data_IF_576661912766
#
_entry.id   IF_576661912766
#
_cell.length_a   1.000
_cell.length_b   1.000
_cell.length_c   1.000
_cell.angle_alpha   90.00
_cell.angle_beta   90.00
_cell.angle_gamma   90.00
#
_symmetry.space_group_name_H-M   'P 1'
#
loop_
_entity.id
_entity.type
_entity.pdbx_description
1 polymer ?
#
# COMPACT_ATOMS: atom_id res chain seq x y z
N UNK A 1 -6.72 11.49 10.12
CA UNK A 1 -6.18 9.88 9.45
C UNK A 1 -7.19 8.75 9.69
N UNK A 2 -7.75 8.41 8.34
CA UNK A 2 -7.98 6.86 8.48
C UNK A 2 -6.76 5.71 8.06
N UNK A 3 -6.84 5.11 8.99
CA UNK A 3 -6.11 3.82 8.40
C UNK A 3 -6.35 2.61 8.31
N UNK A 4 -6.03 2.33 7.26
CA UNK A 4 -6.60 0.78 6.25
C UNK A 4 -5.77 -0.13 6.53
N UNK A 5 -6.57 -1.19 6.18
CA UNK A 5 -5.42 -2.61 6.27
C UNK A 5 -5.20 -2.97 4.64
N UNK A 6 -3.67 -3.82 4.07
CA UNK A 6 -3.09 -3.49 3.04
C UNK A 6 -3.97 -4.31 2.32
N UNK A 7 -5.09 -4.99 2.68
CA UNK A 7 -6.09 -5.45 1.96
C UNK A 7 -7.37 -4.87 1.34
N UNK A 8 -7.85 -4.03 2.32
CA UNK A 8 -8.35 -2.93 1.66
C UNK A 8 -7.89 -1.83 0.75
N UNK A 9 -6.70 -1.35 1.10
CA UNK A 9 -6.23 -0.71 0.23
C UNK A 9 -5.49 -1.15 -1.35
N UNK A 10 -5.15 -2.71 -1.33
CA UNK A 10 -5.13 -3.59 -2.77
C UNK A 10 -6.54 -3.19 -3.25
N UNK A 11 -7.46 -3.50 -2.63
CA UNK A 11 -8.70 -3.34 -2.98
C UNK A 11 -9.29 -2.34 -3.93
N UNK A 12 -8.65 -1.19 -2.90
CA UNK A 12 -9.10 -0.22 -3.56
C UNK A 12 -7.97 0.86 -4.82
N UNK A 13 -7.17 0.43 -4.83
CA UNK A 13 -5.67 0.43 -5.84
C UNK A 13 -5.94 -0.49 -6.84
N UNK A 14 -7.00 -1.73 -6.52
CA UNK A 14 -6.72 -2.59 -7.49
C UNK A 14 -5.61 -3.77 -8.21
N UNK A 15 -4.58 -3.39 -6.77
CA UNK A 15 -3.50 -4.02 -7.05
C UNK A 15 -2.94 -5.21 -5.96
N UNK A 16 -2.44 -6.45 -6.39
CA UNK A 16 -2.12 -7.33 -5.31
C UNK A 16 -1.72 -6.73 -3.80
N UNK A 17 -1.91 -7.14 -2.68
CA UNK A 17 -0.99 -7.18 -1.43
C UNK A 17 0.63 -7.28 -1.42
N UNK A 18 0.85 -8.37 -2.36
CA UNK A 18 2.56 -8.37 -2.85
C UNK A 18 2.72 -6.93 -3.02
N UNK A 19 2.40 -6.26 -3.94
CA UNK A 19 2.84 -5.25 -4.62
C UNK A 19 2.85 -3.95 -3.66
N UNK A 20 1.89 -4.13 -2.64
CA UNK A 20 1.53 -2.78 -1.65
C UNK A 20 3.17 -3.32 -0.49
N UNK A 21 3.05 -4.26 0.10
CA UNK A 21 4.07 -4.63 0.60
C UNK A 21 6.11 -4.50 0.07
N UNK A 22 5.84 -4.67 -1.40
CA UNK A 22 6.82 -4.20 -2.01
C UNK A 22 7.26 -2.50 -2.25
N UNK A 23 5.93 -1.90 -2.36
CA UNK A 23 6.02 -0.11 -2.18
C UNK A 23 6.52 0.18 -1.19
N UNK A 24 5.81 -0.81 0.05
CA UNK A 24 6.27 0.02 1.54
C UNK A 24 7.96 -0.48 1.54
N UNK A 25 8.31 -1.41 1.44
CA UNK A 25 10.02 -1.70 1.65
C UNK A 25 10.63 -0.67 0.55
N UNK A 26 10.28 -0.40 -0.54
CA UNK A 26 10.69 0.89 -1.21
C UNK A 26 10.74 1.93 -1.04
N UNK A 27 10.02 2.39 -0.11
CA UNK A 27 9.35 4.12 0.55
C UNK A 27 8.49 4.35 -0.15
N UNK A 28 7.96 3.84 -1.21
CA UNK A 28 6.72 4.95 -2.47
C UNK A 28 5.16 4.52 -1.12
N UNK A 29 5.21 3.80 -0.11
CA UNK A 29 3.74 3.75 0.60
C UNK A 29 4.62 4.06 2.26
N UNK A 30 3.53 4.41 2.45
CA UNK A 30 4.00 4.88 4.25
C UNK A 30 3.36 4.14 5.04
N UNK A 31 3.46 2.88 5.65
CA UNK A 31 3.00 2.20 6.87
C UNK A 31 3.09 2.02 8.15
N UNK A 32 2.46 2.47 8.81
CA UNK A 32 2.45 2.48 10.05
C UNK A 32 2.25 1.04 10.82
N UNK A 33 3.43 0.46 11.30
CA UNK A 33 3.25 -0.77 11.87
C UNK A 33 2.69 -0.97 13.73
N UNK A 34 1.95 -1.34 13.85
CA UNK A 34 1.22 -1.21 15.19
C UNK A 34 2.24 -2.01 16.03
N UNK A 35 2.29 -1.82 17.05
CA UNK A 35 2.66 -2.53 18.33
C UNK A 35 2.88 -4.17 18.05
N UNK A 36 1.50 -4.70 17.34
CA UNK A 36 1.30 -6.05 17.65
C UNK A 36 1.39 -6.57 15.78
N UNK A 37 2.49 -5.71 15.31
CA UNK A 37 2.87 -6.62 14.30
C UNK A 37 2.04 -6.27 12.96
N UNK A 38 1.13 -5.31 13.12
CA UNK A 38 0.25 -5.47 11.72
C UNK A 38 0.57 -3.92 10.92
N UNK A 39 0.44 -3.98 9.66
CA UNK A 39 0.69 -3.18 8.58
C UNK A 39 -0.41 -1.86 8.51
N UNK A 40 -0.36 -0.73 8.93
CA UNK A 40 -2.03 -0.04 8.12
C UNK A 40 -1.07 1.18 7.74
N UNK A 41 -1.96 1.24 6.38
CA UNK A 41 -1.54 2.41 5.85
C UNK A 41 -2.29 3.54 5.82
N UNK A 42 -1.90 4.58 5.57
CA UNK A 42 -2.53 5.68 5.68
C UNK A 42 -3.56 6.22 4.43
N UNK A 43 -4.49 5.86 4.65
CA UNK A 43 -5.68 6.44 3.41
C UNK A 43 -5.58 6.96 2.44
N UNK A 44 -5.04 8.34 3.04
CA UNK A 44 -4.74 9.60 1.91
C UNK A 44 -3.23 9.23 1.40
N UNK A 45 -2.56 8.44 1.91
CA UNK A 45 -0.78 8.34 0.83
C UNK A 45 -0.87 7.19 -0.14
N UNK A 46 -2.45 6.10 0.05
CA UNK A 46 -2.88 5.37 -0.78
C UNK A 46 -3.41 5.62 -1.98
N UNK A 47 -4.65 6.97 -1.59
CA UNK A 47 -5.14 8.08 -2.84
C UNK A 47 -4.03 8.28 -3.86
N UNK A 48 -3.20 9.01 -2.89
CA UNK A 48 -2.02 9.55 -3.55
C UNK A 48 -1.23 8.66 -4.44
N UNK A 49 -0.65 7.44 -4.05
CA UNK A 49 0.02 6.66 -4.21
C UNK A 49 -0.72 6.16 -5.64
N UNK A 50 -2.83 5.96 -5.94
CA UNK A 50 -2.46 5.58 -6.99
C UNK A 50 -2.76 6.47 -8.33
N UNK A 51 -1.97 8.08 -7.98
CA UNK A 51 -1.71 9.19 -9.10
C UNK A 51 -0.26 8.45 -9.87
N UNK A 52 0.22 7.49 -9.31
CA UNK A 52 1.88 7.67 -9.88
C UNK A 52 1.56 6.14 -11.33
N UNK A 53 1.94 6.89 -12.56
CA UNK A 53 1.78 6.13 -13.36
C UNK A 53 2.28 4.58 -13.49
N UNK A 54 1.46 3.49 -13.84
CA UNK A 54 1.60 2.59 -14.02
C UNK A 54 2.54 1.88 -15.09
N UNK A 55 3.96 1.76 -14.12
CA UNK A 55 5.25 1.12 -15.10
C UNK A 55 5.33 -0.33 -13.64
N UNK A 56 4.94 -0.92 -13.52
CA UNK A 56 5.16 -2.07 -12.92
C UNK A 56 4.73 -3.38 -13.48
N UNK A 57 5.08 -3.95 -14.41
CA UNK A 57 4.90 -5.93 -14.60
C UNK A 57 5.46 -6.12 -13.75
N UNK A 58 3.95 -6.75 -13.30
CA UNK A 58 4.09 -7.96 -11.92
C UNK A 58 4.52 -9.41 -12.83
N UNK A 59 5.85 -8.94 -12.54
CA UNK A 59 6.63 -10.08 -12.51
C UNK A 59 6.44 -11.36 -11.77
N UNK A 60 5.58 -12.48 -11.79
CA UNK A 60 5.64 -13.10 -10.38
C UNK A 60 6.86 -13.71 -10.32
#
# INVERSE_FOLDING_TARGET
MQHITPKEAAKRLGVHVSSLRRWENEGKLKAIRTPGGQRRFILEEVEKAAGIPRTIRTVC
#
